data_IF_804225663995
#
_entry.id   IF_804225663995
#
_cell.length_a   1.000
_cell.length_b   1.000
_cell.length_c   1.000
_cell.angle_alpha   90.00
_cell.angle_beta   90.00
_cell.angle_gamma   90.00
#
_symmetry.space_group_name_H-M   'P 1'
#
loop_
_entity.id
_entity.type
_entity.pdbx_description
1 polymer ?
#
# COMPACT_ATOMS: atom_id res chain seq x y z
N UNK A 1 81.06 -81.47 -21.88
CA UNK A 1 80.87 -80.09 -22.28
C UNK A 1 80.04 -79.16 -22.98
N UNK A 2 79.04 -79.78 -23.27
CA UNK A 2 78.26 -79.55 -24.64
C UNK A 2 76.70 -79.00 -24.13
N UNK A 3 76.33 -79.71 -22.80
CA UNK A 3 75.32 -79.26 -22.84
C UNK A 3 74.94 -77.82 -21.89
N UNK A 4 75.74 -77.79 -21.01
CA UNK A 4 75.78 -76.30 -20.07
C UNK A 4 75.45 -74.98 -21.08
N UNK A 5 76.35 -75.72 -22.53
CA UNK A 5 76.25 -74.37 -23.68
C UNK A 5 74.90 -73.89 -24.11
N UNK A 6 74.29 -75.10 -24.56
CA UNK A 6 72.95 -74.80 -25.28
C UNK A 6 72.05 -74.72 -24.28
N UNK A 7 72.09 -75.09 -22.45
CA UNK A 7 71.17 -74.40 -21.80
C UNK A 7 71.36 -72.95 -21.88
N UNK A 8 72.78 -72.08 -21.67
CA UNK A 8 73.09 -71.30 -21.75
C UNK A 8 72.69 -70.24 -22.93
N UNK A 9 72.84 -70.70 -24.04
CA UNK A 9 72.23 -70.23 -25.03
C UNK A 9 70.70 -70.32 -25.29
N UNK A 10 69.98 -70.97 -24.57
CA UNK A 10 68.66 -71.19 -25.13
C UNK A 10 67.83 -70.39 -24.03
N UNK A 11 68.78 -69.99 -22.63
CA UNK A 11 68.83 -69.14 -21.76
C UNK A 11 68.44 -67.85 -22.12
N UNK A 12 69.71 -67.37 -23.03
CA UNK A 12 70.10 -65.86 -23.52
C UNK A 12 68.83 -65.72 -24.49
N UNK A 13 68.51 -66.76 -25.55
CA UNK A 13 67.42 -66.56 -26.87
C UNK A 13 66.45 -66.16 -26.16
N UNK A 14 65.80 -66.93 -25.02
CA UNK A 14 64.63 -66.64 -24.28
C UNK A 14 64.33 -65.28 -23.44
N UNK A 15 65.62 -64.84 -22.78
CA UNK A 15 65.40 -63.68 -22.43
C UNK A 15 65.32 -62.42 -23.75
N UNK A 16 65.91 -62.36 -24.66
CA UNK A 16 65.71 -61.57 -25.82
C UNK A 16 63.74 -61.64 -26.59
N UNK A 17 62.86 -62.95 -26.23
CA UNK A 17 62.05 -62.69 -26.60
C UNK A 17 61.25 -62.24 -25.15
N UNK A 18 61.31 -62.02 -23.55
CA UNK A 18 60.72 -61.86 -22.94
C UNK A 18 61.36 -60.68 -22.89
N UNK A 19 62.12 -60.05 -23.28
CA UNK A 19 62.27 -58.58 -23.13
C UNK A 19 61.47 -57.30 -23.68
N UNK A 20 60.47 -57.28 -23.30
CA UNK A 20 59.31 -56.01 -23.79
C UNK A 20 60.27 -54.55 -23.64
N UNK A 21 60.68 -54.52 -24.78
CA UNK A 21 62.11 -52.87 -24.26
C UNK A 21 59.95 -51.91 -23.91
N UNK A 22 60.79 -50.63 -23.34
CA UNK A 22 59.42 -50.07 -22.70
C UNK A 22 58.12 -50.72 -21.99
N UNK A 23 57.95 -51.42 -21.74
CA UNK A 23 56.71 -52.15 -20.78
C UNK A 23 56.84 -51.21 -19.46
N UNK A 24 57.84 -50.50 -18.86
CA UNK A 24 57.55 -49.62 -17.75
C UNK A 24 57.61 -48.18 -18.38
N UNK A 25 57.73 -47.78 -19.51
CA UNK A 25 56.91 -46.70 -20.17
C UNK A 25 55.77 -46.78 -20.31
N UNK A 26 55.29 -47.20 -20.69
CA UNK A 26 53.58 -48.09 -21.25
C UNK A 26 52.73 -48.15 -20.28
N UNK A 27 53.05 -48.46 -18.71
CA UNK A 27 52.46 -48.66 -17.58
C UNK A 27 52.52 -47.10 -16.69
N UNK A 28 53.61 -46.20 -17.07
CA UNK A 28 53.45 -44.84 -16.86
C UNK A 28 52.68 -43.86 -17.64
N UNK A 29 52.77 -44.25 -19.38
CA UNK A 29 51.53 -43.54 -20.07
C UNK A 29 50.48 -44.20 -19.59
N UNK A 30 50.12 -45.05 -18.99
CA UNK A 30 48.56 -45.37 -18.89
C UNK A 30 48.14 -45.06 -17.32
N UNK A 31 49.40 -44.82 -16.32
CA UNK A 31 49.34 -44.66 -15.23
C UNK A 31 48.51 -42.68 -15.43
N UNK A 32 49.23 -41.76 -16.32
CA UNK A 32 49.10 -40.85 -16.51
C UNK A 32 47.87 -40.47 -17.70
N UNK A 33 47.58 -41.28 -18.18
CA UNK A 33 45.80 -41.62 -19.09
C UNK A 33 44.54 -41.60 -18.18
N UNK A 34 44.74 -42.28 -16.87
CA UNK A 34 44.26 -42.93 -15.84
C UNK A 34 43.81 -41.91 -15.27
N UNK A 35 44.35 -40.69 -14.92
CA UNK A 35 44.78 -40.00 -14.10
C UNK A 35 43.84 -38.83 -14.80
N UNK A 36 44.37 -38.52 -15.90
CA UNK A 36 43.48 -37.46 -16.64
C UNK A 36 42.54 -37.86 -17.25
N UNK A 37 41.99 -39.39 -17.23
CA UNK A 37 40.76 -39.45 -17.24
C UNK A 37 39.78 -39.16 -15.89
N UNK A 38 40.37 -39.33 -14.75
CA UNK A 38 39.60 -39.17 -13.34
C UNK A 38 39.90 -37.50 -13.54
N UNK A 39 40.49 -36.79 -13.54
CA UNK A 39 40.34 -35.26 -13.68
C UNK A 39 39.25 -34.78 -14.92
N UNK A 40 39.29 -35.57 -15.83
CA UNK A 40 38.16 -35.33 -17.11
C UNK A 40 36.95 -35.65 -16.26
N UNK A 41 36.43 -36.47 -15.65
CA UNK A 41 35.04 -37.25 -15.15
C UNK A 41 34.91 -36.28 -13.75
N UNK A 42 35.51 -35.68 -12.86
CA UNK A 42 35.70 -34.59 -11.63
C UNK A 42 35.50 -33.55 -12.77
N UNK A 43 35.89 -32.45 -13.38
CA UNK A 43 35.09 -31.97 -14.32
C UNK A 43 34.01 -31.60 -14.51
N UNK A 44 33.83 -32.56 -15.50
CA UNK A 44 32.35 -32.91 -15.71
C UNK A 44 31.44 -33.02 -14.99
N UNK A 45 31.27 -33.55 -13.75
CA UNK A 45 31.04 -33.73 -12.50
C UNK A 45 30.46 -32.62 -12.24
N UNK A 46 31.62 -31.35 -12.27
CA UNK A 46 31.77 -30.29 -11.34
C UNK A 46 30.84 -29.20 -11.94
N UNK A 47 31.09 -29.59 -14.00
CA UNK A 47 30.54 -28.20 -14.22
C UNK A 47 28.89 -28.63 -14.77
N UNK A 48 28.64 -30.23 -14.45
CA UNK A 48 27.25 -30.39 -14.41
C UNK A 48 26.26 -29.67 -12.94
N UNK A 49 27.08 -30.39 -12.15
CA UNK A 49 26.33 -29.56 -10.73
C UNK A 49 26.20 -27.99 -10.65
N UNK A 50 27.71 -27.20 -11.09
CA UNK A 50 27.54 -25.73 -11.93
C UNK A 50 26.11 -25.47 -12.08
N UNK A 51 26.45 -25.95 -13.28
CA UNK A 51 25.28 -25.45 -13.96
C UNK A 51 23.57 -25.88 -13.99
N UNK A 52 23.32 -27.18 -12.85
CA UNK A 52 22.36 -27.05 -11.70
C UNK A 52 22.03 -26.16 -11.00
N UNK A 53 22.93 -25.55 -10.31
CA UNK A 53 22.93 -24.50 -9.13
C UNK A 53 22.29 -23.01 -10.43
N UNK A 54 22.82 -23.23 -11.09
CA UNK A 54 22.91 -22.10 -11.79
C UNK A 54 21.55 -21.54 -12.24
N UNK A 55 20.59 -23.37 -12.89
CA UNK A 55 19.54 -22.99 -13.01
C UNK A 55 18.61 -23.47 -11.79
N UNK A 56 18.63 -23.39 -10.80
CA UNK A 56 18.07 -23.40 -9.28
C UNK A 56 18.07 -21.80 -9.10
N UNK A 57 18.81 -20.76 -9.23
CA UNK A 57 19.11 -19.77 -9.17
C UNK A 57 18.20 -18.93 -10.50
N UNK A 58 18.38 -19.33 -11.29
CA UNK A 58 17.42 -18.85 -12.59
C UNK A 58 16.20 -19.08 -11.82
N UNK A 59 15.84 -19.54 -11.78
CA UNK A 59 14.34 -20.19 -11.43
C UNK A 59 13.56 -19.23 -10.17
N UNK A 60 14.46 -19.41 -9.25
CA UNK A 60 14.22 -18.27 -8.07
C UNK A 60 14.00 -16.99 -8.50
N UNK A 61 15.60 -16.67 -9.38
CA UNK A 61 14.98 -15.05 -10.05
C UNK A 61 13.89 -14.96 -10.26
N UNK A 62 13.06 -15.85 -11.28
CA UNK A 62 11.95 -15.87 -12.21
C UNK A 62 10.76 -15.47 -10.98
N UNK A 63 11.20 -16.32 -10.30
CA UNK A 63 9.96 -16.38 -8.82
C UNK A 63 9.57 -15.07 -8.30
N UNK A 64 10.92 -14.41 -7.89
CA UNK A 64 11.23 -12.88 -7.78
C UNK A 64 10.64 -12.25 -8.42
N UNK A 65 11.15 -11.87 -9.65
CA UNK A 65 10.14 -10.88 -10.75
C UNK A 65 8.82 -11.31 -10.68
N UNK A 66 8.25 -12.51 -10.76
CA UNK A 66 6.62 -12.52 -10.66
C UNK A 66 6.15 -11.75 -9.17
N UNK A 67 6.80 -11.94 -8.35
CA UNK A 67 6.57 -11.36 -7.01
C UNK A 67 6.73 -9.54 -6.55
N UNK A 68 7.82 -9.39 -7.34
CA UNK A 68 7.84 -8.39 -7.72
C UNK A 68 7.17 -7.43 -8.36
N UNK A 69 6.08 -7.78 -9.71
CA UNK A 69 5.26 -7.49 -10.49
C UNK A 69 3.87 -7.16 -9.84
N UNK A 70 3.95 -8.08 -9.11
CA UNK A 70 2.30 -8.91 -8.01
C UNK A 70 2.36 -7.42 -7.04
N UNK A 71 3.74 -7.28 -6.15
CA UNK A 71 3.32 -5.92 -5.52
C UNK A 71 3.88 -4.82 -6.14
N UNK A 72 4.30 -4.72 -7.23
CA UNK A 72 3.59 -3.58 -7.61
C UNK A 72 2.04 -3.30 -8.28
N UNK A 73 1.60 -4.08 -8.79
CA UNK A 73 0.24 -4.21 -9.01
C UNK A 73 -0.28 -3.70 -7.41
N UNK A 74 -0.44 -4.30 -6.67
CA UNK A 74 -1.07 -4.19 -5.91
C UNK A 74 -0.77 -2.55 -4.91
N UNK A 75 0.19 -2.50 -5.18
CA UNK A 75 0.66 -0.71 -4.75
C UNK A 75 0.13 0.40 -5.58
N UNK A 76 0.24 -0.06 -7.16
CA UNK A 76 -0.74 0.76 -7.67
C UNK A 76 -2.02 0.66 -7.53
N UNK A 77 -2.80 -0.33 -7.31
CA UNK A 77 -4.24 -0.55 -6.65
C UNK A 77 -4.40 0.37 -5.75
N UNK A 78 -3.66 0.30 -4.60
CA UNK A 78 -3.65 1.07 -3.24
C UNK A 78 -3.33 2.49 -3.97
N UNK A 79 -2.66 2.97 -4.81
CA UNK A 79 -2.78 4.49 -4.94
C UNK A 79 -3.77 5.14 -5.53
N UNK A 80 -4.36 4.14 -6.62
CA UNK A 80 -5.57 4.50 -6.95
C UNK A 80 -6.83 4.78 -6.16
N UNK A 81 -6.82 4.34 -4.98
CA UNK A 81 -7.61 4.46 -3.95
C UNK A 81 -7.60 5.35 -3.43
N UNK A 82 -6.73 5.60 -3.00
CA UNK A 82 -5.80 6.69 -2.16
C UNK A 82 -6.36 8.38 -2.94
N UNK A 83 -5.61 8.50 -4.03
CA UNK A 83 -6.60 9.52 -5.00
C UNK A 83 -7.69 9.47 -5.11
N UNK A 84 -8.56 8.21 -4.91
CA UNK A 84 -10.07 8.75 -4.92
C UNK A 84 -10.38 9.04 -3.72
N UNK A 85 -9.95 8.57 -2.26
CA UNK A 85 -10.04 9.15 -1.28
C UNK A 85 -10.01 10.84 -1.10
N UNK A 86 -8.83 10.98 -1.79
CA UNK A 86 -8.72 12.02 -1.67
C UNK A 86 -9.62 13.38 -2.04
N UNK A 87 -10.20 13.03 -3.59
CA UNK A 87 -11.14 13.40 -3.90
C UNK A 87 -12.36 13.68 -3.75
N UNK A 88 -12.84 12.55 -3.03
CA UNK A 88 -13.82 12.60 -1.87
C UNK A 88 -13.95 13.55 -1.06
N UNK A 89 -12.86 13.37 -0.34
CA UNK A 89 -12.00 14.56 0.74
C UNK A 89 -12.60 15.67 0.59
N UNK A 90 -12.14 15.98 -0.68
CA UNK A 90 -12.00 17.36 -1.26
C UNK A 90 -13.00 18.38 -1.54
N UNK A 91 -14.06 17.36 -2.08
CA UNK A 91 -15.48 17.24 -2.35
C UNK A 91 -16.40 17.74 -1.08
N UNK A 92 -16.52 17.13 0.09
CA UNK A 92 -16.88 16.93 0.88
C UNK A 92 -16.71 18.20 1.81
N UNK A 93 -15.26 18.87 1.74
CA UNK A 93 -14.58 19.52 2.39
C UNK A 93 -15.14 20.64 2.15
N UNK A 94 -15.31 21.08 0.22
CA UNK A 94 -15.54 22.43 -0.29
C UNK A 94 -17.67 21.98 -0.13
N UNK A 95 -18.34 21.13 -0.07
CA UNK A 95 -19.57 21.45 0.15
C UNK A 95 -20.38 21.61 1.79
N UNK A 96 -19.14 21.17 2.92
CA UNK A 96 -19.17 21.71 4.26
C UNK A 96 -19.00 23.15 4.24
N UNK A 97 -17.86 24.07 3.69
CA UNK A 97 -17.81 25.17 3.64
C UNK A 97 -18.81 25.85 3.21
N UNK A 98 -19.33 25.28 1.89
CA UNK A 98 -20.42 26.14 0.97
C UNK A 98 -21.94 26.55 2.10
N UNK A 99 -22.21 24.83 2.79
CA UNK A 99 -23.22 24.84 3.84
C UNK A 99 -23.07 26.15 5.16
N UNK A 100 -21.82 26.03 5.88
CA UNK A 100 -21.21 27.09 6.78
C UNK A 100 -21.52 28.37 5.89
N UNK A 101 -20.91 28.89 4.89
CA UNK A 101 -21.36 30.03 4.64
C UNK A 101 -22.64 30.29 4.50
N UNK A 102 -23.53 29.60 4.14
CA UNK A 102 -25.02 29.79 3.90
C UNK A 102 -25.62 30.09 5.51
N UNK A 103 -25.12 29.10 6.20
CA UNK A 103 -25.54 29.69 7.48
C UNK A 103 -24.61 31.10 8.01
N UNK A 104 -24.01 31.85 7.37
CA UNK A 104 -23.69 33.47 7.51
C UNK A 104 -22.26 32.88 8.50
N UNK A 105 -21.99 32.26 8.98
CA UNK A 105 -20.60 31.63 9.98
C UNK A 105 -19.57 32.29 8.84
N UNK A 106 -18.47 33.18 9.51
CA UNK A 106 -16.85 33.65 8.84
C UNK A 106 -16.53 32.09 8.23
N UNK A 107 -16.24 31.67 7.11
CA UNK A 107 -15.03 30.95 6.78
C UNK A 107 -13.60 30.96 7.05
N UNK A 108 -13.39 30.65 7.63
CA UNK A 108 -11.37 30.51 8.07
C UNK A 108 -10.87 29.73 7.48
N UNK A 109 -9.56 29.75 7.09
CA UNK A 109 -8.61 28.57 6.43
C UNK A 109 -8.76 27.21 8.12
N UNK A 110 -9.06 27.39 9.02
CA UNK A 110 -9.48 26.59 10.17
C UNK A 110 -10.75 25.85 10.31
N UNK A 111 -11.39 26.23 8.99
CA UNK A 111 -12.52 25.14 9.13
C UNK A 111 -12.39 24.34 7.57
N UNK A 112 -12.28 23.06 8.45
CA UNK A 112 -12.24 22.12 7.11
C UNK A 112 -12.58 20.88 7.96
N UNK A 113 -12.33 19.39 7.61
CA UNK A 113 -12.91 18.16 7.83
C UNK A 113 -11.54 17.47 7.80
N UNK A 114 -11.09 17.25 8.64
CA UNK A 114 -9.78 15.89 9.04
C UNK A 114 -10.02 14.92 7.90
N UNK A 115 -8.83 14.55 7.20
CA UNK A 115 -8.85 13.65 6.81
C UNK A 115 -8.41 12.17 7.77
N UNK A 116 -7.60 12.56 8.60
CA UNK A 116 -7.36 11.09 9.25
C UNK A 116 -8.25 11.23 10.65
N UNK A 117 -8.69 12.24 11.03
CA UNK A 117 -10.13 11.85 12.27
C UNK A 117 -11.59 11.88 11.47
N UNK A 118 -11.75 12.22 10.23
CA UNK A 118 -13.29 12.72 9.66
C UNK A 118 -14.41 13.50 10.63
N UNK A 119 -13.45 14.30 11.50
CA UNK A 119 -14.37 15.02 12.20
C UNK A 119 -14.23 16.72 11.27
N UNK A 120 -14.84 17.32 11.79
CA UNK A 120 -15.28 19.19 11.40
C UNK A 120 -14.68 19.52 12.35
N UNK A 121 -13.85 20.71 11.86
CA UNK A 121 -13.04 22.10 12.42
C UNK A 121 -14.09 23.37 11.92
N UNK A 122 -14.08 23.94 13.24
CA UNK A 122 -14.38 25.50 12.93
C UNK A 122 -13.85 25.78 13.45
N UNK A 123 -12.92 27.49 13.21
CA UNK A 123 -12.28 28.28 13.74
C UNK A 123 -11.12 27.45 14.86
N UNK A 124 -10.10 26.03 14.30
CA UNK A 124 -8.98 26.01 14.82
C UNK A 124 -10.05 24.76 16.24
N UNK A 125 -11.02 25.11 16.39
CA UNK A 125 -11.49 23.97 17.30
C UNK A 125 -12.20 22.72 17.10
N UNK A 126 -12.86 21.60 17.47
CA UNK A 126 -12.93 20.33 16.95
C UNK A 126 -14.72 20.78 17.41
N UNK A 127 -15.17 19.99 16.76
CA UNK A 127 -17.01 19.48 17.34
C UNK A 127 -16.91 19.33 18.96
N UNK A 128 -15.94 18.75 19.32
CA UNK A 128 -15.91 17.99 20.68
C UNK A 128 -15.34 19.55 21.89
N UNK A 129 -14.86 20.35 21.26
CA UNK A 129 -14.21 21.49 22.17
C UNK A 129 -14.93 22.52 22.27
N UNK A 130 -15.46 22.93 21.24
CA UNK A 130 -16.61 24.07 20.94
C UNK A 130 -17.68 24.35 22.10
N UNK A 131 -17.48 24.97 23.39
CA UNK A 131 -18.87 25.65 24.03
C UNK A 131 -20.04 25.70 23.37
N UNK A 132 -19.69 26.75 22.37
CA UNK A 132 -21.34 26.70 22.22
C UNK A 132 -22.34 25.70 21.38
N UNK A 133 -23.15 25.71 21.94
CA UNK A 133 -24.10 24.53 21.45
C UNK A 133 -24.72 24.43 19.97
N UNK A 134 -25.16 25.52 19.76
CA UNK A 134 -26.05 26.26 18.81
C UNK A 134 -24.97 26.44 17.31
N UNK A 135 -23.50 26.60 17.66
CA UNK A 135 -22.74 26.33 16.48
C UNK A 135 -22.05 25.12 16.52
N UNK A 136 -22.32 24.02 17.28
CA UNK A 136 -22.13 22.38 17.37
C UNK A 136 -23.24 21.66 16.88
N UNK A 137 -24.35 22.23 16.75
CA UNK A 137 -25.71 21.79 16.06
C UNK A 137 -24.91 22.32 14.40
N UNK A 138 -25.39 23.50 13.89
CA UNK A 138 -24.97 24.12 12.71
C UNK A 138 -23.70 22.98 12.39
N UNK A 139 -22.46 22.69 12.73
CA UNK A 139 -21.35 21.83 12.15
C UNK A 139 -21.98 20.40 11.89
N UNK A 140 -22.75 19.86 12.66
CA UNK A 140 -22.95 18.70 12.67
C UNK A 140 -24.01 18.56 11.46
N UNK A 141 -24.94 19.49 11.78
CA UNK A 141 -26.30 19.70 10.15
C UNK A 141 -24.96 20.01 8.83
N UNK A 142 -24.51 20.67 8.82
CA UNK A 142 -23.64 21.26 7.68
C UNK A 142 -22.58 19.56 6.91
N UNK A 143 -22.20 19.12 8.35
CA UNK A 143 -21.25 17.93 8.21
C UNK A 143 -22.52 16.80 7.20
N UNK A 144 -23.86 16.73 7.87
CA UNK A 144 -24.41 15.51 7.63
C UNK A 144 -24.98 16.04 6.00
N UNK A 145 -25.13 17.26 5.76
CA UNK A 145 -25.48 17.85 4.43
C UNK A 145 -24.78 17.39 3.52
N UNK A 146 -23.26 17.92 4.16
CA UNK A 146 -21.97 17.94 2.99
C UNK A 146 -22.47 15.72 2.66
N UNK A 147 -22.47 15.17 3.53
CA UNK A 147 -22.35 13.57 3.46
C UNK A 147 -23.49 12.92 2.62
N UNK A 148 -24.59 14.01 2.77
CA UNK A 148 -25.83 13.42 1.91
C UNK A 148 -25.42 14.05 0.27
N UNK A 149 -24.84 15.13 0.78
CA UNK A 149 -24.67 16.02 -1.46
C UNK A 149 -23.35 15.11 -1.78
N UNK A 150 -22.44 13.87 -1.51
CA UNK A 150 -21.76 13.22 -1.66
C UNK A 150 -22.49 11.89 -2.61
N UNK A 151 -23.80 11.68 -2.74
CA UNK A 151 -24.58 10.81 -3.32
C UNK A 151 -25.16 11.27 -4.50
N UNK A 152 -25.00 12.81 -4.75
CA UNK A 152 -25.09 13.10 -6.26
C UNK A 152 -24.42 12.67 -6.90
N UNK A 153 -22.86 12.82 -6.66
CA UNK A 153 -21.88 12.43 -7.43
C UNK A 153 -21.48 10.90 -7.37
N UNK A 154 -22.25 10.25 -7.09
CA UNK A 154 -22.18 8.91 -7.14
C UNK A 154 -20.84 8.42 -6.11
N UNK A 155 -20.64 9.28 -5.17
CA UNK A 155 -19.40 8.64 -4.44
C UNK A 155 -19.93 7.99 -3.12
N UNK A 156 -21.25 7.76 -2.88
CA UNK A 156 -22.01 7.20 -1.67
C UNK A 156 -22.77 6.38 -2.25
N UNK A 157 -22.06 5.37 -3.24
CA UNK A 157 -23.22 4.20 -3.82
C UNK A 157 -23.70 3.38 -2.59
N UNK A 158 -23.70 3.28 -2.01
CA UNK A 158 -24.50 2.32 -0.46
C UNK A 158 -24.88 3.18 0.54
N UNK A 159 -25.15 4.50 0.41
CA UNK A 159 -25.82 5.04 1.59
C UNK A 159 -27.20 5.44 1.17
N UNK A 160 -28.27 5.07 2.45
CA UNK A 160 -29.86 4.69 2.25
C UNK A 160 -30.55 6.63 2.04
N UNK A 161 -29.17 7.22 2.14
CA UNK A 161 -30.01 9.25 1.68
C UNK A 161 -30.81 9.35 2.90
N UNK A 162 -31.22 8.84 3.71
CA UNK A 162 -31.99 9.38 4.70
C UNK A 162 -31.39 9.76 5.80
N UNK A 163 -32.36 10.97 5.99
CA UNK A 163 -31.73 11.61 7.46
C UNK A 163 -32.77 11.93 7.99
N UNK A 164 -33.13 11.23 9.53
CA UNK A 164 -33.73 11.63 10.57
C UNK A 164 -33.30 12.21 11.74
N UNK A 165 -34.19 13.44 11.84
CA UNK A 165 -33.49 14.41 13.05
C UNK A 165 -34.83 14.44 13.60
N UNK A 166 -34.61 14.28 14.95
CA UNK A 166 -35.94 14.00 16.19
C UNK A 166 -36.33 15.44 16.86
N UNK A 167 -34.96 16.15 17.27
CA UNK A 167 -35.02 17.46 18.10
C UNK A 167 -33.48 18.14 17.47
N UNK A 168 -33.91 19.36 16.74
CA UNK A 168 -33.22 20.92 16.37
C UNK A 168 -33.35 21.64 17.45
N UNK A 169 -34.18 21.69 18.14
CA UNK A 169 -34.67 22.97 18.52
C UNK A 169 -34.04 23.26 20.11
N UNK A 170 -32.94 22.37 20.40
CA UNK A 170 -32.72 22.64 21.99
C UNK A 170 -31.28 23.28 22.10
N UNK A 171 -30.52 23.78 20.83
CA UNK A 171 -29.58 24.81 21.29
C UNK A 171 -29.54 25.64 20.07
N UNK A 172 -30.39 25.59 19.09
CA UNK A 172 -30.81 26.81 18.51
C UNK A 172 -31.59 28.13 18.61
N UNK A 173 -31.80 27.77 19.85
CA UNK A 173 -32.79 29.37 20.56
C UNK A 173 -32.94 29.33 21.86
N UNK A 174 -31.64 29.80 22.59
CA UNK A 174 -31.88 30.21 24.01
C UNK A 174 -31.83 31.93 24.44
N UNK A 175 -32.87 32.05 23.75
CA UNK A 175 -33.58 33.37 24.53
C UNK A 175 -33.57 33.00 25.89
N UNK A 176 -32.05 33.36 26.53
CA UNK A 176 -32.64 33.41 28.02
C UNK A 176 -33.16 34.87 28.04
N UNK A 177 -34.65 35.43 29.05
CA UNK A 177 -35.32 36.58 29.03
C UNK A 177 -34.61 37.25 30.36
N UNK A 178 -33.60 36.53 31.30
CA UNK A 178 -33.16 37.22 32.31
C UNK A 178 -31.41 38.08 32.74
N UNK A 179 -31.28 38.37 31.68
CA UNK A 179 -29.88 39.27 31.10
C UNK A 179 -30.38 40.06 30.33
N UNK A 180 -31.19 41.25 30.87
CA UNK A 180 -31.47 42.33 30.61
C UNK A 180 -30.22 42.94 32.18
N UNK A 181 -29.39 43.74 31.68
CA UNK A 181 -28.72 44.84 31.73
C UNK A 181 -27.40 44.44 31.79
N UNK A 182 -26.29 45.39 31.39
CA UNK A 182 -24.91 45.00 31.35
C UNK A 182 -24.09 44.74 30.17
N UNK A 183 -24.03 44.72 28.68
CA UNK A 183 -22.67 44.65 27.86
C UNK A 183 -22.95 45.51 26.90
N UNK A 184 -22.70 46.80 26.68
CA UNK A 184 -22.53 47.15 25.34
C UNK A 184 -21.40 47.04 24.94
N UNK A 185 -21.00 46.17 24.01
CA UNK A 185 -19.77 45.80 23.47
C UNK A 185 -19.46 44.73 22.62
N UNK A 186 -19.88 44.61 21.08
CA UNK A 186 -19.19 44.06 20.26
C UNK A 186 -19.45 42.35 19.78
N UNK A 187 -20.72 41.95 20.36
CA UNK A 187 -20.12 40.52 19.65
C UNK A 187 -21.52 40.28 18.97
N UNK A 188 -21.19 39.20 17.42
CA UNK A 188 -21.99 39.27 16.15
C UNK A 188 -23.72 38.49 16.62
N UNK A 189 -24.43 39.46 16.94
CA UNK A 189 -26.11 39.45 17.43
C UNK A 189 -26.60 38.08 16.36
N UNK A 190 -26.48 36.92 16.13
CA UNK A 190 -26.63 35.84 15.92
C UNK A 190 -28.04 36.15 15.47
N UNK A 191 -28.53 35.90 13.83
CA UNK A 191 -29.75 36.60 13.41
C UNK A 191 -30.58 35.47 13.75
N UNK A 192 -31.03 35.47 14.37
CA UNK A 192 -31.71 33.61 15.17
C UNK A 192 -32.98 33.37 14.11
N UNK A 193 -33.78 33.73 13.53
CA UNK A 193 -34.81 33.63 12.38
C UNK A 193 -34.25 33.37 11.17
N UNK A 194 -33.33 34.09 10.66
CA UNK A 194 -32.77 33.68 9.27
C UNK A 194 -31.96 32.45 9.08
N UNK A 195 -31.34 31.82 10.14
CA UNK A 195 -30.32 30.80 9.81
C UNK A 195 -31.47 29.32 9.71
N UNK A 196 -32.90 29.51 10.87
CA UNK A 196 -33.78 28.44 10.99
C UNK A 196 -33.87 28.03 9.33
N UNK A 197 -34.50 29.65 8.84
CA UNK A 197 -34.97 29.37 7.26
C UNK A 197 -33.93 28.67 6.87
N UNK A 198 -32.63 29.22 6.55
CA UNK A 198 -31.86 28.67 5.51
C UNK A 198 -31.28 27.83 6.43
N UNK A 199 -31.77 26.65 7.20
CA UNK A 199 -31.26 25.05 7.67
C UNK A 199 -32.36 24.37 6.86
N UNK A 200 -33.60 25.13 7.21
CA UNK A 200 -34.82 24.14 6.62
C UNK A 200 -34.61 24.54 4.83
N UNK A 201 -34.05 25.58 4.14
CA UNK A 201 -33.87 25.50 3.02
C UNK A 201 -32.93 24.31 2.55
N UNK A 202 -31.35 24.03 3.38
CA UNK A 202 -30.66 23.54 2.70
C UNK A 202 -31.88 21.95 3.20
N UNK A 203 -32.32 22.01 4.11
CA UNK A 203 -32.83 20.60 4.49
C UNK A 203 -34.07 19.93 3.22
N UNK A 204 -34.94 21.11 2.65
CA UNK A 204 -35.85 20.95 1.24
C UNK A 204 -34.62 20.50 0.29
N UNK A 205 -33.84 21.41 -0.02
CA UNK A 205 -32.69 21.32 -0.65
C UNK A 205 -32.39 20.00 -0.91
N UNK A 206 -31.89 19.58 0.21
CA UNK A 206 -31.30 18.10 0.27
C UNK A 206 -32.34 17.03 -0.09
N UNK A 207 -33.56 17.35 0.16
CA UNK A 207 -34.72 16.54 0.15
C UNK A 207 -35.14 16.38 -1.93
N UNK A 208 -35.03 17.41 -2.26
CA UNK A 208 -35.20 17.30 -3.58
C UNK A 208 -34.18 16.86 -4.27
N UNK A 209 -33.31 17.05 -4.05
CA UNK A 209 -32.07 16.66 -4.67
C UNK A 209 -31.79 15.22 -4.23
N UNK A 210 -32.73 14.35 -3.85
CA UNK A 210 -32.36 12.75 -3.29
C UNK A 210 -33.11 11.72 -3.99
#
# INVERSE_FOLDING_TARGET
MKCTTISKTAIIEFSKQTSVPFLSQIDSINSIINNFNKDKEIINECSIRVHRKIDEKNKLIEELDKEIERVHKELKALKIKDDKKQKIFSFLNQKYKSYMKRLKYNVTQDTFIDENKYIPYHDGASVFDHESGGLLECMQISYLAAILSNRNKGYAVGHPGLLLLDSLSKYLGTIKPEYHQEQEQGEERINDPEMYEEIYNILIELSSNN
#
